data_IF_436887879241
#
_entry.id   IF_436887879241
#
_cell.length_a   1.000
_cell.length_b   1.000
_cell.length_c   1.000
_cell.angle_alpha   90.00
_cell.angle_beta   90.00
_cell.angle_gamma   90.00
#
_symmetry.space_group_name_H-M   'P 1'
#
loop_
_entity.id
_entity.type
_entity.pdbx_description
1 polymer ?
#
# COMPACT_ATOMS: atom_id res chain seq x y z
N UNK A 1 -1.92 26.68 -39.44
CA UNK A 1 -0.73 27.50 -38.67
C UNK A 1 -0.84 27.80 -37.88
N UNK A 2 -0.84 26.93 -36.73
CA UNK A 2 -0.96 27.72 -35.17
C UNK A 2 -0.05 28.47 -35.08
N UNK A 3 0.05 29.37 -34.16
CA UNK A 3 1.81 30.44 -34.36
C UNK A 3 1.13 31.17 -32.54
N UNK A 4 1.98 29.75 -31.22
CA UNK A 4 2.01 29.94 -30.39
C UNK A 4 3.24 30.72 -29.75
N UNK A 5 2.91 32.21 -29.77
CA UNK A 5 4.36 33.06 -29.15
C UNK A 5 3.92 33.34 -27.53
N UNK A 6 5.31 32.71 -26.42
CA UNK A 6 4.88 32.70 -25.33
C UNK A 6 6.31 33.46 -24.85
N UNK A 7 6.09 34.62 -23.74
CA UNK A 7 6.65 35.26 -23.38
C UNK A 7 8.03 34.69 -22.22
N UNK A 8 9.11 34.16 -22.28
CA UNK A 8 9.78 33.56 -21.14
C UNK A 8 9.40 33.97 -19.46
N UNK A 9 8.89 33.47 -18.91
CA UNK A 9 8.63 33.99 -17.47
C UNK A 9 9.32 33.84 -16.69
N UNK A 10 10.69 33.05 -16.57
CA UNK A 10 11.96 33.02 -15.92
C UNK A 10 12.74 31.75 -16.56
N UNK A 11 13.63 32.12 -16.94
CA UNK A 11 15.33 30.96 -16.86
C UNK A 11 15.46 30.60 -15.42
N UNK A 12 14.98 29.59 -14.52
CA UNK A 12 15.39 29.10 -13.33
C UNK A 12 16.50 27.76 -13.69
N UNK A 13 17.72 28.43 -12.95
CA UNK A 13 18.44 27.83 -13.11
C UNK A 13 18.15 26.26 -11.87
N UNK A 14 18.54 25.05 -12.14
CA UNK A 14 18.46 24.29 -11.52
C UNK A 14 19.27 24.52 -9.62
N UNK A 15 19.91 24.92 -9.63
CA UNK A 15 20.71 25.29 -8.29
C UNK A 15 19.54 26.15 -7.62
N UNK A 16 18.43 27.04 -7.93
CA UNK A 16 17.69 27.66 -7.36
C UNK A 16 16.47 26.81 -6.50
N UNK A 17 16.52 25.99 -6.76
CA UNK A 17 16.01 24.74 -5.89
C UNK A 17 16.46 24.21 -4.77
N UNK A 18 16.25 24.21 -3.77
CA UNK A 18 16.26 23.75 -2.21
C UNK A 18 16.57 22.70 -2.26
N UNK A 19 16.80 21.25 -3.35
CA UNK A 19 16.87 20.19 -3.28
C UNK A 19 17.77 19.92 -4.59
N UNK A 20 18.34 21.01 -4.60
CA UNK A 20 19.35 20.69 -6.08
C UNK A 20 19.95 19.75 -5.65
N UNK A 21 21.12 19.59 -5.12
CA UNK A 21 22.11 18.63 -4.51
C UNK A 21 21.64 17.32 -4.94
N UNK A 22 20.56 16.86 -4.19
CA UNK A 22 19.96 15.87 -4.51
C UNK A 22 20.05 15.12 -5.60
N UNK A 23 18.83 16.10 -6.36
CA UNK A 23 18.42 15.85 -7.63
C UNK A 23 19.95 15.47 -8.88
N UNK A 24 20.95 16.78 -8.74
CA UNK A 24 22.09 16.48 -8.97
C UNK A 24 23.07 15.01 -8.95
N UNK A 25 22.78 14.44 -7.61
CA UNK A 25 23.47 13.24 -7.51
C UNK A 25 22.68 12.10 -8.29
N UNK A 26 21.26 12.23 -8.07
CA UNK A 26 20.56 11.06 -8.38
C UNK A 26 20.68 11.19 -10.55
N UNK A 27 20.63 12.31 -11.13
CA UNK A 27 20.42 12.60 -12.09
C UNK A 27 22.34 11.88 -12.97
N UNK A 28 22.91 12.28 -12.40
CA UNK A 28 24.49 12.24 -12.47
C UNK A 28 25.00 10.57 -12.32
N UNK A 29 24.33 10.00 -11.41
CA UNK A 29 24.70 8.74 -10.78
C UNK A 29 23.81 7.72 -11.83
N UNK A 30 23.64 6.51 -11.19
CA UNK A 30 22.91 5.27 -11.57
C UNK A 30 21.59 5.78 -11.75
N UNK A 31 20.76 6.63 -11.05
CA UNK A 31 19.64 6.46 -10.78
C UNK A 31 18.88 7.42 -11.45
N UNK A 32 19.08 6.93 -12.87
CA UNK A 32 18.57 8.17 -14.23
C UNK A 32 16.66 8.02 -14.57
N UNK A 33 16.14 7.57 -13.17
CA UNK A 33 14.26 7.45 -13.58
C UNK A 33 13.70 7.98 -13.16
N UNK A 34 13.36 9.34 -13.60
CA UNK A 34 13.08 10.62 -12.39
C UNK A 34 11.64 10.62 -12.61
N UNK A 35 10.96 11.11 -12.29
CA UNK A 35 9.56 11.37 -12.38
C UNK A 35 8.88 12.82 -11.51
N UNK A 36 8.15 13.56 -12.20
CA UNK A 36 8.54 15.06 -11.57
C UNK A 36 6.81 15.18 -11.28
N UNK A 37 6.17 15.10 -10.39
CA UNK A 37 4.72 14.87 -10.02
C UNK A 37 4.30 16.43 -9.06
N UNK A 38 3.01 16.11 -9.41
CA UNK A 38 2.34 17.74 -8.65
C UNK A 38 1.27 18.14 -9.64
N UNK A 39 0.55 18.76 -8.77
CA UNK A 39 -0.92 19.42 -9.13
C UNK A 39 -0.48 20.45 -10.24
N UNK A 40 -1.24 20.65 -11.82
CA UNK A 40 -1.15 21.79 -12.32
C UNK A 40 -0.91 22.70 -12.21
N UNK A 41 -0.24 23.43 -12.95
CA UNK A 41 0.50 25.04 -12.84
C UNK A 41 1.63 24.88 -11.18
N UNK A 42 2.11 23.61 -10.69
CA UNK A 42 2.72 23.34 -10.05
C UNK A 42 4.73 23.67 -9.98
N UNK A 43 4.61 24.40 -11.12
CA UNK A 43 6.06 24.41 -12.27
C UNK A 43 7.02 23.33 -11.75
N UNK A 44 6.10 21.62 -12.79
CA UNK A 44 7.06 20.76 -12.67
C UNK A 44 7.96 20.95 -14.35
N UNK A 45 6.92 21.89 -15.21
CA UNK A 45 7.72 22.25 -16.29
C UNK A 45 9.08 23.04 -16.18
N UNK A 46 8.84 23.94 -15.36
CA UNK A 46 9.84 24.70 -15.09
C UNK A 46 11.51 23.70 -14.38
N UNK A 47 11.15 23.06 -13.52
CA UNK A 47 11.86 21.97 -12.92
C UNK A 47 12.75 21.24 -14.19
N UNK A 48 11.90 20.44 -14.81
CA UNK A 48 12.01 19.92 -16.07
C UNK A 48 13.13 20.29 -17.00
N UNK A 49 13.06 22.28 -17.50
CA UNK A 49 13.82 22.35 -18.30
C UNK A 49 14.69 23.06 -17.45
N UNK A 50 15.01 23.42 -16.38
CA UNK A 50 16.10 23.17 -15.51
C UNK A 50 17.42 22.09 -15.86
N UNK A 51 16.24 21.02 -15.24
CA UNK A 51 17.34 19.52 -15.19
C UNK A 51 17.65 19.05 -16.76
N UNK A 52 16.99 19.74 -17.75
CA UNK A 52 17.33 19.15 -18.96
C UNK A 52 18.00 20.39 -19.30
N UNK A 53 18.44 21.70 -19.19
CA UNK A 53 19.57 22.47 -19.20
C UNK A 53 20.56 22.04 -18.26
N UNK A 54 20.36 21.76 -17.26
CA UNK A 54 22.06 20.93 -16.36
C UNK A 54 22.57 20.05 -17.65
N UNK A 55 21.76 19.17 -17.32
CA UNK A 55 22.25 17.84 -18.55
C UNK A 55 22.87 18.15 -19.29
N UNK A 56 22.97 19.22 -20.29
CA UNK A 56 23.58 19.36 -21.28
C UNK A 56 24.53 19.88 -20.98
N UNK A 57 24.50 20.87 -20.33
CA UNK A 57 25.77 21.72 -19.89
C UNK A 57 26.44 21.02 -18.93
N UNK A 58 26.32 19.67 -19.06
CA UNK A 58 27.41 18.45 -18.25
C UNK A 58 27.90 17.87 -19.34
N UNK A 59 27.40 17.89 -20.59
CA UNK A 59 28.22 17.00 -21.57
C UNK A 59 27.15 16.27 -22.01
N UNK A 60 25.89 15.86 -21.79
CA UNK A 60 25.04 15.03 -21.92
C UNK A 60 24.66 15.07 -23.08
N UNK A 61 24.24 14.36 -24.12
CA UNK A 61 23.29 13.98 -25.25
C UNK A 61 21.60 14.42 -25.17
N UNK A 62 20.68 15.46 -24.12
CA UNK A 62 19.38 15.38 -23.89
C UNK A 62 18.63 15.55 -24.94
N UNK A 63 17.25 14.82 -25.23
CA UNK A 63 16.52 15.63 -26.02
C UNK A 63 15.19 15.67 -25.37
N UNK A 64 13.84 16.36 -25.71
CA UNK A 64 12.71 16.24 -25.36
C UNK A 64 11.53 15.80 -26.40
N UNK A 65 10.65 15.70 -25.50
CA UNK A 65 9.20 14.71 -26.10
C UNK A 65 8.15 15.86 -25.16
N UNK A 66 7.69 15.80 -26.62
CA UNK A 66 6.79 16.79 -25.42
C UNK A 66 5.49 17.18 -26.33
N UNK A 67 4.13 17.56 -25.76
CA UNK A 67 3.19 17.91 -26.95
C UNK A 67 1.84 18.99 -26.07
N UNK A 68 1.68 19.80 -26.42
CA UNK A 68 2.31 20.65 -26.73
C UNK A 68 3.81 20.96 -26.48
N UNK A 69 4.25 22.00 -27.07
CA UNK A 69 5.88 22.29 -26.96
C UNK A 69 5.61 23.42 -25.81
N UNK A 70 6.21 23.12 -24.93
CA UNK A 70 6.33 24.30 -23.70
C UNK A 70 7.26 24.30 -23.04
N UNK A 71 8.31 23.49 -23.01
CA UNK A 71 9.92 23.36 -22.67
C UNK A 71 10.51 24.41 -23.39
N UNK A 72 11.35 25.71 -22.51
CA UNK A 72 11.84 27.08 -23.24
C UNK A 72 13.49 25.98 -22.67
N UNK A 73 14.09 25.67 -23.83
CA UNK A 73 15.03 24.99 -23.44
C UNK A 73 16.32 25.63 -24.49
N UNK A 74 17.82 25.30 -24.93
CA UNK A 74 18.82 26.38 -25.59
C UNK A 74 18.53 24.81 -26.94
N UNK A 75 19.05 25.60 -27.26
CA UNK A 75 18.69 25.76 -29.35
C UNK A 75 19.52 24.25 -29.48
N UNK A 76 20.11 23.86 -28.64
CA UNK A 76 21.59 22.71 -28.86
C UNK A 76 20.56 21.48 -28.42
N UNK A 77 19.39 21.59 -27.51
CA UNK A 77 18.51 20.63 -26.99
C UNK A 77 17.68 20.29 -28.32
N UNK A 78 17.71 19.10 -28.85
CA UNK A 78 16.30 19.15 -29.67
C UNK A 78 15.34 18.67 -29.37
N UNK A 79 13.96 19.72 -30.01
CA UNK A 79 12.91 18.76 -29.15
C UNK A 79 11.49 18.30 -30.17
N UNK A 80 11.31 17.58 -29.85
CA UNK A 80 10.71 16.40 -30.53
C UNK A 80 9.21 16.44 -29.88
N UNK A 81 8.11 16.94 -31.43
CA UNK A 81 6.40 16.67 -30.81
C UNK A 81 6.32 15.16 -31.34
N UNK A 82 4.69 14.80 -31.20
CA UNK A 82 4.42 13.63 -31.74
C UNK A 82 4.46 13.18 -33.13
N UNK A 83 5.67 12.54 -33.80
CA UNK A 83 5.76 11.82 -34.75
C UNK A 83 4.70 11.28 -35.27
N UNK A 84 4.16 11.80 -36.62
CA UNK A 84 2.56 11.22 -37.50
C UNK A 84 1.37 11.23 -36.40
N UNK A 85 1.91 12.25 -35.31
CA UNK A 85 0.73 12.17 -34.46
C UNK A 85 0.70 10.95 -33.11
N UNK A 86 1.89 10.19 -32.83
CA UNK A 86 2.36 9.55 -31.75
C UNK A 86 3.73 9.68 -31.21
N UNK A 87 4.03 9.41 -29.89
CA UNK A 87 4.74 10.00 -29.38
C UNK A 87 5.91 8.73 -29.52
N UNK A 88 5.28 7.28 -29.77
CA UNK A 88 5.63 5.96 -29.77
C UNK A 88 6.79 6.33 -31.30
N UNK A 89 5.58 6.61 -32.20
CA UNK A 89 6.79 6.88 -32.97
C UNK A 89 8.31 7.83 -32.73
N UNK A 90 7.56 8.65 -32.19
CA UNK A 90 9.08 9.51 -31.80
C UNK A 90 10.11 8.72 -31.21
N UNK A 91 9.58 8.06 -29.90
CA UNK A 91 10.86 7.36 -29.30
C UNK A 91 11.06 6.08 -30.39
N UNK A 92 10.28 5.46 -31.02
CA UNK A 92 11.09 4.66 -32.37
C UNK A 92 12.31 5.33 -32.64
N UNK A 93 12.37 6.57 -32.93
CA UNK A 93 13.87 7.35 -33.95
C UNK A 93 14.76 7.49 -32.48
N UNK A 94 14.16 8.12 -31.43
CA UNK A 94 15.24 8.54 -30.16
C UNK A 94 15.77 6.96 -29.94
N UNK A 95 15.16 5.94 -29.62
CA UNK A 95 16.09 4.22 -29.75
C UNK A 95 16.55 4.25 -30.45
N UNK A 96 16.71 4.32 -31.55
CA UNK A 96 18.15 4.41 -32.65
C UNK A 96 19.16 5.57 -32.49
N UNK A 97 18.70 7.14 -32.07
CA UNK A 97 19.36 8.01 -32.41
C UNK A 97 20.39 7.71 -30.38
N UNK A 98 20.00 7.01 -29.69
CA UNK A 98 19.92 6.82 -28.03
C UNK A 98 21.14 8.41 -27.62
N UNK A 99 20.03 9.39 -27.19
CA UNK A 99 20.50 9.97 -26.32
C UNK A 99 20.76 9.89 -24.95
N UNK A 100 21.19 10.19 -24.71
CA UNK A 100 21.79 10.12 -23.07
C UNK A 100 20.68 10.27 -22.20
N UNK A 101 19.73 11.07 -22.28
CA UNK A 101 18.93 11.90 -21.61
C UNK A 101 17.54 12.04 -22.44
N UNK A 102 16.43 11.90 -22.03
CA UNK A 102 15.26 12.41 -22.57
C UNK A 102 14.06 12.59 -21.63
N UNK A 103 14.06 13.94 -21.78
CA UNK A 103 13.28 14.92 -21.04
C UNK A 103 11.30 15.27 -22.00
N UNK A 104 10.31 13.86 -21.06
CA UNK A 104 9.39 13.64 -21.21
C UNK A 104 8.01 14.58 -20.62
N UNK A 105 8.11 15.49 -21.38
CA UNK A 105 6.85 16.32 -20.50
C UNK A 105 5.35 16.15 -20.59
N UNK A 106 4.94 15.89 -19.92
CA UNK A 106 3.47 15.51 -19.77
C UNK A 106 3.39 14.22 -20.66
N UNK A 107 3.10 13.62 -19.33
CA UNK A 107 2.82 11.65 -19.12
C UNK A 107 1.52 12.33 -19.27
N UNK A 108 0.53 11.53 -20.34
CA UNK A 108 -1.09 11.34 -20.29
C UNK A 108 -1.78 10.46 -20.58
N UNK A 109 -1.60 10.33 -21.24
CA UNK A 109 -2.18 8.62 -22.16
C UNK A 109 -0.96 7.49 -21.37
N UNK A 110 -2.26 6.38 -21.93
CA UNK A 110 -1.27 5.13 -21.57
C UNK A 110 -0.29 4.56 -22.19
N UNK A 111 -0.38 5.16 -23.66
CA UNK A 111 1.09 4.93 -23.97
C UNK A 111 2.29 5.37 -23.98
N UNK A 112 2.35 6.60 -23.58
CA UNK A 112 2.95 7.40 -22.57
C UNK A 112 4.08 6.48 -21.74
N UNK A 113 3.72 6.26 -20.94
CA UNK A 113 3.80 5.27 -19.60
C UNK A 113 4.53 4.35 -20.11
N UNK A 114 3.97 3.23 -21.28
CA UNK A 114 4.86 2.34 -21.88
C UNK A 114 6.41 2.67 -22.54
N UNK A 115 6.00 3.76 -23.50
CA UNK A 115 6.77 4.78 -24.02
C UNK A 115 8.84 4.94 -22.89
N UNK A 116 7.68 5.45 -21.44
CA UNK A 116 8.90 5.90 -20.95
C UNK A 116 9.37 4.78 -20.11
N UNK A 117 8.93 3.42 -19.95
CA UNK A 117 9.39 2.37 -19.39
C UNK A 117 10.34 1.94 -20.94
N UNK A 118 10.30 1.41 -22.00
CA UNK A 118 11.00 1.18 -22.95
C UNK A 118 12.02 1.57 -23.36
N UNK A 119 11.93 3.08 -23.25
CA UNK A 119 13.33 3.83 -23.21
C UNK A 119 13.86 3.68 -22.24
N UNK A 120 13.78 3.53 -20.93
CA UNK A 120 14.43 3.85 -20.02
C UNK A 120 15.35 2.20 -19.77
N UNK A 121 14.56 1.03 -19.95
CA UNK A 121 14.60 -0.21 -20.18
C UNK A 121 16.19 -0.79 -21.24
N UNK A 122 16.08 0.36 -22.22
CA UNK A 122 16.93 0.72 -23.21
C UNK A 122 17.99 0.94 -23.02
N UNK A 123 18.16 1.50 -21.15
CA UNK A 123 19.71 2.64 -20.79
C UNK A 123 19.76 4.05 -21.43
N UNK A 124 18.45 4.54 -21.90
CA UNK A 124 18.57 6.04 -21.78
C UNK A 124 17.73 6.32 -20.43
N UNK A 125 18.50 7.71 -20.41
CA UNK A 125 18.07 8.40 -18.67
C UNK A 125 16.90 9.07 -18.62
N UNK A 126 15.66 9.09 -18.14
CA UNK A 126 14.38 9.57 -18.52
C UNK A 126 14.08 10.35 -17.05
N UNK A 127 13.37 11.54 -17.73
CA UNK A 127 12.62 12.70 -17.09
C UNK A 127 11.62 12.45 -17.45
N UNK A 128 10.04 12.12 -16.76
CA UNK A 128 8.63 12.64 -17.01
C UNK A 128 8.51 13.34 -15.99
N UNK A 129 7.38 14.13 -16.48
CA UNK A 129 6.83 15.00 -15.77
C UNK A 129 4.83 14.34 -15.68
N UNK A 130 4.46 14.13 -14.76
CA UNK A 130 3.53 14.19 -13.99
C UNK A 130 2.26 14.50 -13.65
N UNK A 131 1.11 14.90 -14.11
CA UNK A 131 -0.02 15.32 -13.37
C UNK A 131 -0.13 14.34 -12.35
N UNK A 132 -0.35 14.25 -10.56
CA UNK A 132 -0.53 13.83 -9.67
C UNK A 132 -0.46 14.83 -8.19
N UNK A 133 -1.52 14.64 -7.90
CA UNK A 133 -1.78 14.56 -6.44
C UNK A 133 -1.08 13.88 -5.08
N UNK A 134 -0.91 12.92 -5.31
CA UNK A 134 0.46 12.20 -4.45
C UNK A 134 1.05 11.41 -5.29
N UNK A 135 1.85 10.37 -4.55
CA UNK A 135 3.13 9.48 -5.15
C UNK A 135 1.84 8.36 -5.58
N UNK A 136 1.09 8.09 -4.57
CA UNK A 136 0.10 6.56 -5.04
C UNK A 136 -0.14 7.04 -6.52
N UNK A 137 -0.74 7.65 -6.35
CA UNK A 137 -1.50 8.13 -7.98
C UNK A 137 -0.71 8.08 -9.26
N UNK A 138 0.54 8.89 -8.95
CA UNK A 138 1.55 9.03 -9.90
C UNK A 138 2.09 7.75 -10.72
N UNK A 139 2.37 6.86 -9.30
CA UNK A 139 2.62 5.25 -9.23
C UNK A 139 1.26 4.21 -10.03
N UNK A 140 0.18 4.13 -9.52
CA UNK A 140 -0.78 3.86 -10.30
C UNK A 140 -0.43 3.85 -11.51
N UNK A 141 -0.50 5.02 -12.23
CA UNK A 141 -0.16 5.21 -13.83
C UNK A 141 0.81 3.84 -14.49
N UNK A 142 1.70 3.52 -14.19
CA UNK A 142 2.78 2.53 -14.18
C UNK A 142 1.93 1.13 -14.19
N UNK A 143 1.48 0.78 -13.12
CA UNK A 143 0.73 -0.25 -12.62
C UNK A 143 -0.22 -1.08 -13.40
N UNK A 144 -0.78 0.01 -14.08
CA UNK A 144 -1.47 -0.33 -14.79
C UNK A 144 -1.37 -0.98 -16.39
N UNK A 145 0.03 -0.52 -16.99
CA UNK A 145 1.13 -1.14 -17.51
C UNK A 145 2.03 -1.94 -17.69
N UNK A 146 2.46 -1.97 -16.54
CA UNK A 146 4.25 -2.27 -16.45
C UNK A 146 3.97 -2.76 -14.86
N UNK A 147 4.62 -3.81 -14.92
CA UNK A 147 4.97 -5.18 -13.97
C UNK A 147 5.41 -3.98 -12.78
N UNK A 148 4.94 -3.72 -11.45
CA UNK A 148 5.52 -3.38 -10.08
C UNK A 148 6.90 -4.29 -9.74
N UNK A 149 7.66 -5.26 -10.78
CA UNK A 149 8.50 -5.66 -10.13
C UNK A 149 9.81 -5.47 -11.08
N UNK A 150 9.36 -4.63 -11.79
CA UNK A 150 10.51 -3.76 -12.82
C UNK A 150 10.46 -2.27 -12.87
N UNK A 151 9.36 -1.84 -11.79
CA UNK A 151 9.02 -0.25 -11.63
C UNK A 151 10.49 0.26 -11.08
N UNK A 152 11.33 0.03 -9.85
CA UNK A 152 12.51 0.51 -9.89
C UNK A 152 13.66 0.64 -10.58
N UNK A 153 13.36 0.14 -11.37
CA UNK A 153 14.80 0.06 -12.97
C UNK A 153 13.98 1.47 -13.46
N UNK A 154 12.84 1.40 -13.69
CA UNK A 154 12.20 2.51 -14.55
C UNK A 154 11.93 3.86 -13.89
N UNK A 155 10.98 3.88 -13.02
CA UNK A 155 11.15 5.08 -11.95
C UNK A 155 12.09 4.77 -10.38
N UNK A 156 12.86 4.98 -10.31
CA UNK A 156 13.89 4.70 -8.84
C UNK A 156 13.49 6.27 -7.93
N UNK A 157 13.34 7.12 -8.89
CA UNK A 157 13.40 8.53 -7.58
C UNK A 157 11.73 9.57 -8.57
N UNK A 158 10.85 9.90 -7.14
CA UNK A 158 9.77 10.70 -7.82
C UNK A 158 10.26 12.45 -7.12
N UNK A 159 9.61 13.29 -7.54
CA UNK A 159 10.10 14.38 -7.02
C UNK A 159 8.66 15.36 -7.14
N UNK A 160 7.92 15.71 -5.80
CA UNK A 160 6.68 16.41 -5.69
C UNK A 160 6.97 17.67 -5.46
N UNK A 161 6.62 18.35 -7.01
CA UNK A 161 6.67 19.96 -7.11
C UNK A 161 5.10 20.82 -6.67
N UNK A 162 5.35 21.47 -5.36
CA UNK A 162 3.81 22.27 -5.12
C UNK A 162 4.57 23.79 -5.12
N UNK A 163 3.63 24.24 -5.88
CA UNK A 163 4.05 26.52 -6.04
C UNK A 163 5.40 26.39 -6.35
N UNK A 164 6.14 26.37 -7.41
CA UNK A 164 7.46 26.18 -7.68
C UNK A 164 8.29 25.86 -6.31
N UNK A 165 8.13 25.16 -5.64
CA UNK A 165 8.89 24.02 -4.58
C UNK A 165 8.72 23.02 -4.61
N UNK A 166 10.41 22.27 -4.20
CA UNK A 166 10.22 20.79 -4.28
C UNK A 166 9.84 20.45 -2.88
N UNK A 167 8.83 19.94 -2.83
CA UNK A 167 7.85 19.42 -1.31
C UNK A 167 9.05 18.35 -0.37
N UNK A 168 8.73 16.91 -1.49
CA UNK A 168 9.13 15.44 -1.36
C UNK A 168 9.90 15.38 -2.58
N UNK A 169 10.33 14.16 -2.11
CA UNK A 169 11.62 13.34 -2.92
C UNK A 169 11.40 12.13 -2.09
N UNK A 170 10.81 11.17 -3.47
CA UNK A 170 11.06 9.83 -2.73
C UNK A 170 11.72 8.61 -3.40
N UNK A 171 12.40 8.30 -2.31
CA UNK A 171 13.20 7.09 -3.56
C UNK A 171 11.90 5.53 -3.57
N UNK A 172 12.32 4.96 -5.19
CA UNK A 172 11.84 3.87 -5.41
C UNK A 172 13.05 3.10 -5.80
N UNK A 173 12.63 1.52 -4.78
CA UNK A 173 13.48 0.68 -4.56
C UNK A 173 13.13 -0.78 -4.62
N UNK A 174 14.07 -1.62 -4.68
CA UNK A 174 13.49 -3.05 -4.66
C UNK A 174 14.33 -3.85 -4.01
N UNK A 175 13.12 -4.33 -2.79
CA UNK A 175 14.04 -5.20 -1.93
C UNK A 175 12.86 -6.68 -1.85
N UNK A 176 13.73 -7.68 -1.33
CA UNK A 176 13.25 -9.02 -1.21
C UNK A 176 12.94 -9.21 0.89
N UNK A 177 11.65 -8.66 1.34
CA UNK A 177 11.52 -9.24 2.69
C UNK A 177 9.83 -9.44 2.85
N UNK A 178 9.60 -9.77 4.37
CA UNK A 178 8.71 -10.18 4.38
C UNK A 178 7.58 -8.90 4.05
N UNK A 179 6.62 -8.94 3.53
CA UNK A 179 5.92 -7.23 3.28
C UNK A 179 4.75 -6.92 4.44
N UNK A 180 4.99 -5.84 5.12
CA UNK A 180 4.25 -5.45 6.23
C UNK A 180 2.93 -6.25 6.42
N UNK A 181 1.71 -6.04 7.13
CA UNK A 181 0.82 -7.33 7.04
C UNK A 181 0.45 -8.69 6.94
N UNK A 182 1.56 -8.89 6.51
CA UNK A 182 1.47 -10.33 5.94
C UNK A 182 2.64 -11.45 7.01
N UNK A 183 2.98 -10.87 8.34
CA UNK A 183 3.51 -11.19 9.17
C UNK A 183 3.08 -12.92 9.10
N UNK A 184 1.98 -13.35 9.19
CA UNK A 184 1.51 -14.52 9.05
C UNK A 184 1.82 -15.82 8.06
N UNK A 185 2.50 -14.91 6.64
CA UNK A 185 3.41 -15.87 5.54
C UNK A 185 4.52 -15.14 5.58
N UNK A 186 5.48 -16.29 6.07
CA UNK A 186 6.83 -16.53 6.03
C UNK A 186 7.77 -16.46 4.54
N UNK A 187 6.89 -15.96 3.47
CA UNK A 187 7.20 -16.28 1.91
C UNK A 187 8.31 -14.83 1.93
N UNK A 188 9.67 -14.62 1.42
CA UNK A 188 10.18 -13.64 1.19
C UNK A 188 9.55 -13.55 -0.15
N UNK A 189 9.04 -12.67 -0.41
CA UNK A 189 8.86 -11.37 -1.62
C UNK A 189 9.77 -10.68 -2.68
N UNK A 190 9.44 -10.52 -3.55
CA UNK A 190 9.99 -9.16 -4.40
C UNK A 190 9.00 -8.19 -3.41
N UNK A 191 9.42 -7.01 -3.34
CA UNK A 191 8.87 -5.97 -2.83
C UNK A 191 9.61 -4.62 -3.45
N UNK A 192 8.18 -4.21 -4.10
CA UNK A 192 9.09 -2.45 -4.03
C UNK A 192 8.36 -1.62 -3.41
N UNK A 193 9.34 -1.03 -2.52
CA UNK A 193 9.05 0.04 -1.70
C UNK A 193 8.89 1.52 -1.99
N UNK A 194 8.58 2.47 -1.24
CA UNK A 194 8.66 3.69 -1.66
C UNK A 194 8.85 4.50 -0.36
N UNK A 195 9.81 5.43 -0.23
CA UNK A 195 10.57 6.11 1.14
C UNK A 195 10.49 7.19 0.66
N UNK A 196 10.67 8.07 1.97
CA UNK A 196 10.44 9.50 1.69
C UNK A 196 12.18 9.40 1.75
N UNK A 197 12.99 10.44 0.94
CA UNK A 197 14.01 10.53 0.72
C UNK A 197 14.95 11.41 2.44
N UNK A 198 14.07 12.32 2.57
CA UNK A 198 14.37 13.16 3.85
C UNK A 198 14.79 12.41 5.33
N UNK A 199 12.93 11.63 5.52
CA UNK A 199 12.86 11.11 7.03
C UNK A 199 13.61 9.27 6.71
N UNK A 200 13.49 8.76 5.45
CA UNK A 200 13.94 7.45 5.10
C UNK A 200 12.33 6.43 5.79
N UNK A 201 11.69 7.40 6.16
CA UNK A 201 10.28 6.73 6.09
C UNK A 201 9.36 6.20 4.94
N UNK A 202 9.38 4.36 4.75
CA UNK A 202 8.57 4.23 3.97
C UNK A 202 7.33 4.67 4.15
N UNK A 203 6.35 4.75 3.09
CA UNK A 203 5.15 5.37 2.75
C UNK A 203 4.33 4.16 2.08
N UNK A 204 4.57 3.72 1.36
CA UNK A 204 3.92 1.69 1.06
C UNK A 204 4.98 1.25 0.39
N UNK A 205 4.28 0.06 0.33
CA UNK A 205 4.94 -1.13 0.05
C UNK A 205 3.96 -1.74 -1.33
N UNK A 206 4.73 -2.34 -2.22
CA UNK A 206 3.44 -3.01 -3.78
C UNK A 206 3.96 -4.05 -3.50
N UNK A 207 3.38 -5.42 -4.09
CA UNK A 207 4.03 -6.78 -4.24
C UNK A 207 2.96 -7.19 -4.91
N UNK A 208 3.13 -9.13 -5.21
CA UNK A 208 2.02 -9.65 -5.66
C UNK A 208 1.74 -10.50 -4.99
N UNK A 209 0.60 -10.61 -4.79
CA UNK A 209 -0.12 -11.88 -3.88
C UNK A 209 -1.24 -12.71 -5.21
N UNK A 210 -1.33 -14.21 -5.09
CA UNK A 210 -1.92 -14.62 -6.00
C UNK A 210 -2.22 -13.77 -7.47
N UNK A 211 -0.86 -13.45 -8.03
CA UNK A 211 -0.83 -12.69 -9.38
C UNK A 211 -2.17 -11.27 -9.26
N UNK A 212 -2.52 -11.09 -7.78
CA UNK A 212 -2.77 -9.86 -8.05
C UNK A 212 -1.32 -8.66 -7.55
N UNK A 213 -1.86 -7.36 -7.28
CA UNK A 213 -0.98 -6.09 -7.29
C UNK A 213 -1.25 -5.73 -5.76
N UNK A 214 -0.77 -5.99 -4.51
CA UNK A 214 -1.03 -5.54 -3.80
C UNK A 214 -0.56 -3.79 -3.47
N UNK A 215 -0.88 -2.94 -2.56
CA UNK A 215 -0.50 -1.89 -2.11
C UNK A 215 -0.75 -1.51 -0.91
N UNK A 216 0.14 -1.61 -0.43
CA UNK A 216 -0.55 -1.73 1.29
C UNK A 216 0.46 -0.29 1.47
N UNK A 217 -0.50 0.60 2.78
CA UNK A 217 0.09 1.70 3.29
C UNK A 217 1.16 1.02 4.20
N UNK A 218 1.83 2.01 4.80
CA UNK A 218 2.55 1.58 5.70
C UNK A 218 1.52 2.36 7.10
N UNK A 219 1.04 1.18 8.20
CA UNK A 219 0.24 1.56 9.01
C UNK A 219 1.43 2.52 9.87
N UNK A 220 1.42 3.46 10.02
CA UNK A 220 2.20 4.03 11.56
C UNK A 220 1.07 3.70 12.48
N UNK A 221 2.42 2.99 13.55
CA UNK A 221 1.93 3.14 14.90
C UNK A 221 1.86 4.53 15.19
N UNK A 222 0.77 5.13 15.24
CA UNK A 222 1.57 6.76 15.90
C UNK A 222 1.53 6.89 17.42
N UNK A 223 2.70 6.92 17.37
CA UNK A 223 4.11 6.99 18.15
C UNK A 223 3.47 7.88 19.22
N UNK A 224 3.58 6.79 20.51
CA UNK A 224 3.14 7.37 21.85
C UNK A 224 3.97 8.64 22.16
N UNK A 225 2.89 9.87 22.04
CA UNK A 225 3.94 11.36 22.35
C UNK A 225 4.43 10.90 23.47
N UNK A 226 5.47 11.57 23.50
CA UNK A 226 6.17 11.64 24.88
C UNK A 226 5.28 12.61 25.75
N UNK A 227 5.41 12.33 27.34
CA UNK A 227 4.51 12.77 28.45
C UNK A 227 4.95 14.40 28.29
N UNK A 228 3.60 14.94 27.43
CA UNK A 228 3.77 16.72 27.55
C UNK A 228 3.43 17.03 28.92
N UNK A 229 4.33 18.07 29.41
CA UNK A 229 4.03 18.94 30.49
C UNK A 229 2.75 19.53 29.83
N UNK A 230 2.42 19.96 31.56
CA UNK A 230 0.41 20.60 31.06
C UNK A 230 0.46 22.21 29.71
N UNK A 231 -0.51 21.88 29.02
CA UNK A 231 -0.70 22.19 27.98
C UNK A 231 -0.86 23.65 28.04
N UNK A 232 0.12 24.75 27.37
CA UNK A 232 -0.76 26.09 26.83
C UNK A 232 -1.57 25.80 25.45
N UNK A 233 -2.84 25.91 25.30
CA UNK A 233 -3.65 26.21 24.25
C UNK A 233 -3.45 26.82 23.19
N UNK A 234 -2.93 26.50 22.04
CA UNK A 234 -2.65 26.44 20.62
C UNK A 234 -3.95 26.00 19.47
N UNK A 235 -4.82 26.18 19.40
CA UNK A 235 -5.76 25.82 18.25
C UNK A 235 -5.25 24.54 17.03
N UNK A 236 -5.52 23.38 16.99
CA UNK A 236 -5.42 22.19 15.74
C UNK A 236 -6.79 22.57 15.10
N UNK A 237 -6.86 22.04 13.70
CA UNK A 237 -7.93 22.26 12.84
C UNK A 237 -8.76 20.95 12.99
N UNK A 238 -9.83 21.73 13.29
CA UNK A 238 -11.34 20.89 12.80
C UNK A 238 -11.58 19.60 12.56
N UNK A 239 -11.34 18.51 14.02
CA UNK A 239 -11.90 17.63 14.26
C UNK A 239 -13.57 17.95 14.71
N UNK A 240 -14.63 17.22 14.25
CA UNK A 240 -15.68 17.75 14.38
C UNK A 240 -16.47 18.18 16.03
N UNK A 241 -16.22 19.30 16.10
CA UNK A 241 -16.68 19.81 17.36
C UNK A 241 -18.53 19.43 17.36
N UNK A 242 -19.01 19.72 16.82
CA UNK A 242 -20.19 18.11 16.32
C UNK A 242 -20.82 17.37 16.49
N UNK A 243 -19.63 16.65 17.21
CA UNK A 243 -19.33 15.19 17.30
C UNK A 243 -19.60 15.12 18.76
N UNK A 244 -18.57 15.69 19.09
CA UNK A 244 -18.14 15.54 20.90
C UNK A 244 -19.51 16.76 21.57
N UNK A 245 -19.84 17.28 21.00
CA UNK A 245 -21.15 17.91 21.72
C UNK A 245 -22.69 16.67 21.67
N UNK A 246 -22.47 15.98 20.43
CA UNK A 246 -23.07 15.06 20.07
C UNK A 246 -23.16 13.67 21.21
N UNK A 247 -21.76 13.11 21.50
CA UNK A 247 -21.45 12.04 21.97
C UNK A 247 -21.83 12.53 23.28
N UNK A 248 -21.78 13.73 24.10
CA UNK A 248 -22.27 14.58 25.22
C UNK A 248 -23.44 14.69 25.28
N UNK A 249 -24.00 14.51 24.45
CA UNK A 249 -25.68 14.83 24.86
C UNK A 249 -26.40 13.20 24.94
N UNK A 250 -25.91 12.26 23.76
CA UNK A 250 -26.11 11.18 24.21
C UNK A 250 -25.66 10.14 25.36
N UNK A 251 -24.95 10.61 25.89
CA UNK A 251 -23.98 10.01 27.39
C UNK A 251 -24.87 10.34 28.13
N UNK A 252 -25.18 11.84 27.82
CA UNK A 252 -25.91 12.41 29.42
C UNK A 252 -27.19 11.80 29.63
N UNK A 253 -28.04 11.65 27.82
CA UNK A 253 -29.43 10.46 28.10
C UNK A 253 -29.11 9.24 28.83
N UNK A 254 -28.49 8.44 28.13
CA UNK A 254 -28.24 7.32 28.30
C UNK A 254 -27.78 6.84 29.70
N UNK A 255 -26.84 7.69 30.60
CA UNK A 255 -26.99 7.65 31.68
C UNK A 255 -27.55 7.94 32.76
N UNK A 256 -28.66 8.59 32.27
CA UNK A 256 -30.11 8.34 33.35
C UNK A 256 -30.78 6.87 33.78
N UNK A 257 -30.20 6.25 32.67
CA UNK A 257 -30.60 4.10 32.99
C UNK A 257 -29.40 3.80 33.36
N UNK A 258 -28.35 4.15 33.43
CA UNK A 258 -27.01 3.24 33.58
C UNK A 258 -26.62 4.14 34.64
N UNK A 259 -26.05 3.60 36.28
CA UNK A 259 -25.15 3.62 36.98
C UNK A 259 -23.68 3.45 36.46
N UNK A 260 -23.36 2.40 35.86
CA UNK A 260 -21.72 2.15 34.86
C UNK A 260 -21.34 3.41 33.71
N UNK A 261 -20.12 2.95 33.68
CA UNK A 261 -19.47 3.97 32.31
C UNK A 261 -20.68 4.17 30.95
N UNK A 262 -20.72 4.90 30.20
CA UNK A 262 -20.98 4.90 29.08
C UNK A 262 -20.33 5.28 27.97
N UNK A 263 -20.00 4.40 27.15
CA UNK A 263 -18.98 4.43 25.89
C UNK A 263 -19.74 5.33 24.64
N UNK A 264 -19.40 5.81 24.54
CA UNK A 264 -20.07 6.29 22.94
C UNK A 264 -19.36 6.25 21.84
N UNK A 265 -19.47 6.04 20.37
CA UNK A 265 -18.86 5.93 19.43
C UNK A 265 -20.01 6.55 18.43
N UNK A 266 -19.37 7.42 17.74
CA UNK A 266 -20.79 7.72 16.51
C UNK A 266 -19.48 7.26 15.19
N UNK A 267 -21.00 6.35 14.57
CA UNK A 267 -20.64 5.82 13.60
C UNK A 267 -20.73 6.78 12.30
N UNK A 268 -21.48 8.11 11.90
CA UNK A 268 -21.80 8.64 11.43
C UNK A 268 -22.41 9.94 11.79
N UNK A 269 -22.83 11.38 11.18
CA UNK A 269 -24.09 12.29 11.40
C UNK A 269 -25.39 11.62 12.07
N UNK A 270 -25.51 10.34 11.62
CA UNK A 270 -27.04 10.27 11.83
C UNK A 270 -26.77 8.50 12.17
N UNK A 271 -25.71 8.16 12.88
CA UNK A 271 -25.89 6.94 13.90
C UNK A 271 -24.50 6.79 14.53
N UNK A 272 -24.97 6.52 16.11
CA UNK A 272 -24.28 6.09 17.32
C UNK A 272 -24.11 4.59 17.76
N UNK A 273 -23.39 4.12 18.46
CA UNK A 273 -23.63 2.96 18.72
C UNK A 273 -22.87 2.89 20.26
N UNK A 274 -23.85 2.56 21.21
CA UNK A 274 -23.80 3.28 22.99
C UNK A 274 -23.55 1.72 23.37
N UNK A 275 -22.23 1.91 24.07
CA UNK A 275 -21.98 0.40 24.99
C UNK A 275 -22.15 1.07 26.50
N UNK A 276 -22.84 -0.03 27.19
CA UNK A 276 -23.20 -0.06 28.77
C UNK A 276 -22.96 -1.25 29.62
N UNK A 277 -22.85 -1.50 30.33
CA UNK A 277 -23.31 -2.61 31.41
C UNK A 277 -24.28 -3.32 30.73
N UNK A 278 -23.90 -4.43 30.65
CA UNK A 278 -24.87 -5.29 30.72
C UNK A 278 -25.94 -5.66 30.89
N UNK A 279 -26.02 -5.77 32.55
CA UNK A 279 -27.41 -5.66 33.47
C UNK A 279 -28.30 -4.53 33.14
N UNK A 280 -27.44 -3.30 32.56
CA UNK A 280 -28.75 -2.04 32.32
C UNK A 280 -28.74 -1.70 30.90
N UNK A 281 -28.78 -2.88 29.96
CA UNK A 281 -29.55 -2.90 28.74
C UNK A 281 -30.49 -2.67 28.31
N UNK A 282 -31.52 -3.80 29.45
CA UNK A 282 -32.82 -4.00 29.31
C UNK A 282 -33.51 -2.94 29.80
N UNK A 283 -33.10 -1.65 30.43
CA UNK A 283 -33.51 -0.90 31.15
C UNK A 283 -33.28 0.20 29.98
N UNK A 284 -32.46 0.32 29.45
CA UNK A 284 -32.10 1.65 28.29
C UNK A 284 -32.90 1.27 27.50
N UNK A 285 -33.11 -0.04 26.85
CA UNK A 285 -33.71 0.18 25.72
C UNK A 285 -35.43 0.01 25.97
N UNK A 286 -36.27 -0.09 27.16
CA UNK A 286 -37.12 -0.39 27.66
C UNK A 286 -38.18 -1.34 27.20
N UNK A 287 -39.54 -1.47 27.64
CA UNK A 287 -40.23 -1.93 27.22
C UNK A 287 -40.88 -2.29 25.80
N UNK A 288 -40.38 -2.86 24.86
CA UNK A 288 -40.61 -2.82 24.03
C UNK A 288 -39.93 -1.75 22.98
N UNK A 289 -38.99 -0.83 23.05
CA UNK A 289 -37.83 -0.03 22.94
C UNK A 289 -38.47 1.40 23.27
N UNK A 290 -39.72 1.48 23.85
CA UNK A 290 -40.02 2.45 24.02
C UNK A 290 -39.38 3.96 24.63
N UNK A 291 -38.19 3.31 25.62
CA UNK A 291 -37.03 4.39 26.39
C UNK A 291 -35.99 4.75 24.90
N UNK A 292 -35.23 3.54 24.14
CA UNK A 292 -34.67 4.14 23.38
C UNK A 292 -35.11 4.91 21.89
N UNK A 293 -36.51 4.90 21.60
CA UNK A 293 -37.24 5.54 20.78
C UNK A 293 -37.34 7.05 21.06
N UNK A 294 -37.63 7.34 22.54
CA UNK A 294 -38.07 8.18 23.49
C UNK A 294 -35.77 9.47 22.75
N UNK A 295 -34.91 8.56 23.52
CA UNK A 295 -33.86 9.05 23.33
C UNK A 295 -33.84 9.31 21.97
N UNK A 296 -33.44 8.26 20.95
CA UNK A 296 -33.19 8.85 19.40
C UNK A 296 -34.35 9.92 18.97
N UNK A 297 -35.60 10.25 19.26
CA UNK A 297 -36.32 11.76 18.94
C UNK A 297 -35.90 12.61 19.51
N UNK A 298 -35.16 12.23 20.42
CA UNK A 298 -34.84 13.81 21.52
C UNK A 298 -33.39 14.14 21.08
N UNK A 299 -32.72 13.07 20.40
CA UNK A 299 -31.08 13.45 19.94
C UNK A 299 -30.93 13.71 18.79
N UNK A 300 -32.10 13.23 17.66
CA UNK A 300 -31.94 13.04 16.36
C UNK A 300 -30.98 12.35 15.86
N UNK A 301 -30.37 11.19 16.63
CA UNK A 301 -29.86 10.10 15.93
C UNK A 301 -30.11 9.09 16.22
N UNK A 302 -29.98 8.01 14.89
CA UNK A 302 -29.99 6.41 15.71
C UNK A 302 -29.08 5.79 16.39
N UNK A 303 -29.65 5.00 17.61
CA UNK A 303 -28.45 4.81 18.72
C UNK A 303 -28.74 3.16 18.44
N UNK A 304 -27.38 2.29 18.69
CA UNK A 304 -27.80 1.14 18.83
C UNK A 304 -26.85 1.08 20.65
N UNK A 305 -27.52 0.10 21.16
CA UNK A 305 -26.77 -0.55 22.95
C UNK A 305 -26.65 -1.62 22.69
N UNK A 306 -25.44 -1.60 23.23
CA UNK A 306 -24.65 -2.85 23.00
C UNK A 306 -23.99 -3.15 24.50
N UNK A 307 -24.35 -4.77 25.03
CA UNK A 307 -23.33 -5.11 26.36
C UNK A 307 -21.92 -4.48 26.54
N UNK A 308 -21.20 -3.88 27.08
CA UNK A 308 -19.98 -3.71 27.37
C UNK A 308 -19.35 -5.10 27.10
N UNK A 309 -19.77 -6.29 27.62
CA UNK A 309 -18.74 -7.55 27.49
C UNK A 309 -18.11 -7.72 25.87
N UNK A 310 -19.36 -7.24 25.02
CA UNK A 310 -18.90 -7.27 23.80
C UNK A 310 -17.73 -6.02 23.51
N UNK A 311 -17.54 -5.36 24.21
CA UNK A 311 -16.64 -4.02 23.68
C UNK A 311 -15.32 -5.30 23.92
N UNK A 312 -15.13 -5.95 25.00
CA UNK A 312 -14.05 -6.65 25.94
C UNK A 312 -14.01 -7.84 25.15
N UNK A 313 -14.74 -8.05 24.59
CA UNK A 313 -14.24 -9.69 23.45
C UNK A 313 -13.61 -9.25 22.26
N UNK A 314 -12.08 -8.66 22.95
CA UNK A 314 -11.19 -9.24 21.43
C UNK A 314 -11.39 -10.79 20.82
N UNK A 315 -11.34 -11.02 19.69
CA UNK A 315 -11.79 -12.82 19.54
C UNK A 315 -10.94 -13.66 19.96
N UNK A 316 -11.62 -14.43 21.15
CA UNK A 316 -10.57 -15.84 21.61
C UNK A 316 -10.70 -17.02 20.78
N UNK A 317 -10.29 -17.56 20.55
CA UNK A 317 -10.41 -18.38 19.59
C UNK A 317 -11.36 -20.01 20.23
N UNK A 318 -11.69 -20.38 18.70
CA UNK A 318 -12.73 -21.51 18.75
C UNK A 318 -12.76 -22.61 19.93
N UNK A 319 -13.34 -23.65 20.11
CA UNK A 319 -13.37 -24.23 21.66
C UNK A 319 -12.66 -25.65 21.16
N UNK A 320 -12.50 -26.91 21.73
CA UNK A 320 -11.95 -27.96 21.08
C UNK A 320 -12.75 -28.70 20.42
N UNK A 321 -12.60 -29.16 19.54
CA UNK A 321 -13.24 -30.76 18.78
C UNK A 321 -11.88 -31.75 18.46
N UNK A 322 -12.61 -33.14 19.09
CA UNK A 322 -12.09 -34.57 19.00
C UNK A 322 -10.90 -34.50 18.45
N UNK A 323 -9.66 -35.37 19.39
CA UNK A 323 -8.53 -36.07 19.22
C UNK A 323 -9.03 -37.32 19.04
N UNK A 324 -8.14 -37.85 18.18
CA UNK A 324 -7.97 -39.37 17.49
C UNK A 324 -6.37 -39.93 17.97
N UNK A 325 -6.51 -40.83 18.60
CA UNK A 325 -5.05 -41.28 18.87
C UNK A 325 -4.39 -42.44 17.46
N UNK A 326 -3.74 -42.70 16.79
CA UNK A 326 -3.45 -43.61 15.87
C UNK A 326 -2.10 -43.82 16.49
N UNK A 327 -2.33 -45.22 16.29
CA UNK A 327 -0.58 -46.02 16.42
C UNK A 327 0.03 -45.90 15.31
N UNK A 328 1.09 -45.50 16.11
CA UNK A 328 2.41 -45.30 15.11
C UNK A 328 3.42 -43.36 15.74
N UNK A 329 2.34 -43.09 16.40
CA UNK A 329 2.92 -41.58 17.11
C UNK A 329 2.42 -40.43 16.57
N UNK A 330 1.60 -40.19 15.96
CA UNK A 330 1.02 -39.08 14.70
C UNK A 330 -0.35 -39.22 15.30
N UNK A 331 -0.61 -37.70 15.83
CA UNK A 331 -2.06 -37.46 16.10
C UNK A 331 -2.84 -36.46 15.37
N UNK A 332 -3.82 -36.67 14.79
CA UNK A 332 -5.19 -36.10 13.77
C UNK A 332 -5.62 -35.22 14.41
N UNK A 333 -5.70 -33.65 14.27
CA UNK A 333 -7.15 -33.06 14.86
C UNK A 333 -8.00 -32.53 13.42
N UNK A 334 -9.19 -32.84 13.47
CA UNK A 334 -9.64 -32.48 13.03
C UNK A 334 -10.68 -31.15 13.07
N UNK A 335 -10.63 -30.18 12.19
CA UNK A 335 -11.38 -28.43 12.42
C UNK A 335 -12.78 -28.69 11.38
N UNK A 336 -14.18 -28.64 11.27
CA UNK A 336 -15.04 -28.25 10.16
C UNK A 336 -14.55 -27.39 8.87
N UNK A 337 -13.04 -26.91 8.89
CA UNK A 337 -12.78 -26.46 7.39
C UNK A 337 -10.92 -27.36 7.39
N UNK A 338 -10.63 -27.41 8.50
CA UNK A 338 -8.99 -28.24 8.25
C UNK A 338 -8.91 -29.34 8.65
N UNK A 339 -7.92 -30.12 8.08
CA UNK A 339 -7.10 -31.36 9.22
C UNK A 339 -5.48 -31.15 9.17
N UNK A 340 -4.84 -31.31 10.42
CA UNK A 340 -3.87 -30.60 11.22
C UNK A 340 -2.87 -32.01 11.59
N UNK A 341 -2.28 -32.62 11.24
CA UNK A 341 -1.60 -33.55 11.49
C UNK A 341 -0.24 -33.43 12.26
N UNK A 342 -0.66 -33.42 13.53
CA UNK A 342 0.38 -33.32 14.92
C UNK A 342 1.41 -34.62 14.95
N UNK A 343 3.00 -34.06 14.70
CA UNK A 343 4.33 -34.45 14.78
C UNK A 343 5.39 -33.78 15.02
N UNK A 344 5.39 -33.20 16.53
CA UNK A 344 5.84 -32.62 17.02
C UNK A 344 7.73 -33.36 17.02
N UNK A 345 7.70 -34.42 16.93
CA UNK A 345 9.26 -35.05 17.11
C UNK A 345 9.57 -34.34 15.71
N UNK A 346 8.71 -34.28 14.29
CA UNK A 346 9.82 -33.47 13.07
C UNK A 346 9.45 -32.13 12.72
N UNK A 347 9.35 -31.24 13.69
CA UNK A 347 9.09 -29.87 13.58
C UNK A 347 10.17 -29.43 12.59
N UNK A 348 9.51 -28.18 12.15
CA UNK A 348 10.65 -27.43 10.91
C UNK A 348 11.75 -28.55 9.85
N UNK A 349 11.13 -29.61 9.73
CA UNK A 349 11.64 -30.95 8.42
C UNK A 349 10.58 -31.04 7.51
N UNK A 350 11.18 -31.54 6.38
CA UNK A 350 10.13 -31.77 5.15
C UNK A 350 10.12 -33.07 5.53
N UNK A 351 8.99 -33.66 5.81
CA UNK A 351 8.42 -35.21 5.74
C UNK A 351 7.89 -35.50 4.82
N UNK A 352 7.85 -36.69 4.03
CA UNK A 352 7.12 -37.68 3.25
C UNK A 352 6.20 -38.30 4.10
N UNK A 353 5.00 -37.85 3.68
CA UNK A 353 4.11 -38.71 4.23
C UNK A 353 3.28 -39.83 3.51
N UNK A 354 3.11 -41.22 3.90
CA UNK A 354 2.52 -42.34 3.48
C UNK A 354 1.93 -43.02 4.54
N UNK A 355 0.99 -43.17 3.37
CA UNK A 355 -0.59 -44.03 4.28
C UNK A 355 0.22 -46.07 3.41
N UNK A 356 0.25 -46.63 4.55
CA UNK A 356 0.99 -47.84 4.79
C UNK A 356 2.17 -47.88 4.21
N UNK A 357 2.36 -48.64 2.44
CA UNK A 357 3.31 -48.37 1.62
C UNK A 357 3.00 -47.59 0.79
N UNK A 358 2.15 -46.75 0.45
CA UNK A 358 2.26 -46.27 -0.68
C UNK A 358 2.22 -44.60 -0.07
N UNK A 359 3.38 -43.83 -0.77
CA UNK A 359 3.16 -42.25 -1.15
C UNK A 359 1.98 -41.88 -0.47
N UNK A 360 1.49 -40.66 -0.53
CA UNK A 360 0.72 -39.67 -0.20
C UNK A 360 0.92 -38.04 -0.89
N UNK A 361 2.16 -37.79 -0.12
CA UNK A 361 2.21 -36.68 -0.59
C UNK A 361 3.54 -35.90 0.56
N UNK A 362 4.60 -34.98 0.47
CA UNK A 362 5.84 -34.49 0.90
C UNK A 362 4.93 -33.12 1.71
N UNK A 363 5.71 -32.83 3.00
CA UNK A 363 5.47 -31.35 3.65
C UNK A 363 6.02 -31.28 4.26
N UNK A 364 6.36 -29.80 4.99
CA UNK A 364 6.94 -29.17 5.28
C UNK A 364 6.19 -28.71 6.42
N UNK A 365 6.73 -29.56 7.85
CA UNK A 365 6.42 -29.38 9.38
C UNK A 365 6.14 -27.93 9.62
N UNK A 366 5.64 -27.62 10.47
CA UNK A 366 5.51 -26.24 11.09
C UNK A 366 6.05 -26.61 12.20
N UNK A 367 6.70 -25.18 12.96
CA UNK A 367 7.91 -24.83 13.98
C UNK A 367 6.65 -25.44 15.31
N UNK A 368 5.44 -25.85 15.17
CA UNK A 368 4.78 -26.36 16.12
C UNK A 368 4.66 -27.61 15.91
N UNK A 369 5.03 -28.38 15.11
CA UNK A 369 5.22 -29.45 14.78
C UNK A 369 3.45 -30.37 13.98
N UNK A 370 3.30 -29.38 13.51
CA UNK A 370 1.95 -29.61 12.71
C UNK A 370 2.05 -29.29 11.70
N UNK A 371 1.50 -30.29 10.55
CA UNK A 371 1.15 -29.59 9.04
C UNK A 371 -0.43 -29.92 8.79
N UNK A 372 -0.67 -28.74 8.40
CA UNK A 372 -2.51 -28.17 8.26
C UNK A 372 -2.69 -28.60 6.53
N UNK A 373 -3.82 -29.37 5.98
CA UNK A 373 -4.25 -29.25 5.21
C UNK A 373 -5.82 -28.87 5.22
N UNK A 374 -6.10 -28.39 4.18
CA UNK A 374 -7.54 -27.90 3.71
C UNK A 374 -8.23 -29.16 3.92
N UNK A 375 -9.42 -29.19 4.10
CA UNK A 375 -10.39 -30.42 4.31
C UNK A 375 -10.98 -31.02 3.23
N UNK A 376 -11.01 -29.95 2.68
CA UNK A 376 -11.70 -30.41 0.65
C UNK A 376 -10.37 -30.35 0.15
N UNK A 377 -9.12 -30.35 -0.19
CA UNK A 377 -8.19 -31.01 -0.60
C UNK A 377 -8.40 -32.22 -1.23
N UNK A 378 -7.92 -32.64 -2.22
CA UNK A 378 -7.89 -34.03 -2.70
C UNK A 378 -6.97 -34.83 -1.88
N UNK A 379 -6.09 -34.11 -1.48
CA UNK A 379 -4.90 -34.96 -0.62
C UNK A 379 -5.46 -35.35 1.01
N UNK A 380 -6.61 -34.47 1.49
CA UNK A 380 -7.30 -34.70 2.67
C UNK A 380 -8.38 -35.64 2.59
N UNK A 381 -8.67 -35.69 1.60
CA UNK A 381 -10.31 -36.41 0.95
C UNK A 381 -9.45 -37.50 1.00
N UNK A 382 -8.69 -38.29 0.40
CA UNK A 382 -7.55 -39.48 -0.09
C UNK A 382 -7.70 -39.94 1.52
N UNK A 383 -6.60 -38.94 2.15
CA UNK A 383 -6.30 -39.42 4.14
C UNK A 383 -7.30 -40.02 4.90
N UNK A 384 -8.27 -38.87 5.22
CA UNK A 384 -9.35 -39.41 5.62
C UNK A 384 -9.81 -40.78 5.68
N UNK A 385 -10.33 -41.19 4.22
CA UNK A 385 -10.69 -42.50 3.06
C UNK A 385 -9.85 -43.39 3.86
N UNK A 386 -8.15 -43.16 3.65
CA UNK A 386 -7.53 -44.39 3.88
C UNK A 386 -7.14 -44.71 5.40
N UNK A 387 -7.08 -43.43 6.27
CA UNK A 387 -7.58 -43.63 7.63
C UNK A 387 -8.83 -43.96 7.92
N UNK A 388 -10.19 -43.66 7.23
CA UNK A 388 -11.26 -44.90 7.77
C UNK A 388 -11.16 -46.13 7.16
N UNK A 389 -10.25 -46.72 6.04
CA UNK A 389 -10.16 -48.05 5.75
C UNK A 389 -9.07 -48.72 6.65
N UNK A 390 -8.29 -47.85 7.74
CA UNK A 390 -7.52 -48.54 8.43
C UNK A 390 -6.43 -48.58 8.42
N UNK A 391 -5.48 -47.95 7.03
CA UNK A 391 -4.53 -48.11 6.93
C UNK A 391 -3.14 -46.81 7.70
N UNK A 392 -2.45 -47.46 8.42
CA UNK A 392 -1.52 -46.87 9.34
C UNK A 392 -0.67 -45.49 8.48
N UNK A 393 -0.81 -44.58 8.86
CA UNK A 393 0.06 -43.16 8.38
C UNK A 393 1.20 -43.11 8.90
N UNK A 394 2.32 -43.37 8.31
CA UNK A 394 3.53 -42.74 9.00
C UNK A 394 4.09 -41.80 8.17
N UNK A 395 5.58 -41.17 8.53
CA UNK A 395 5.81 -40.03 8.44
C UNK A 395 7.51 -40.00 8.37
N UNK A 396 8.20 -40.15 7.34
CA UNK A 396 9.86 -39.91 6.88
C UNK A 396 10.39 -38.66 6.64
N UNK A 397 11.28 -38.00 7.41
CA UNK A 397 11.84 -37.08 7.27
C UNK A 397 12.66 -37.44 5.71
N UNK A 398 12.83 -36.12 5.06
CA UNK A 398 13.35 -36.37 3.83
C UNK A 398 15.44 -36.36 3.84
#
# INVERSE_FOLDING_TARGET
>A
MEITAVRPIADVNLESFSKAPVIKNRILGGKRGLLIAGPPGSGKTTLAQSIATYLAQHGFIVKTMEAPRELQVPDHITQYTSLEGSMENTADVLLLVRPDFVIFDELRKNEDFRVFADMRLAGIGMVGVVHAVGTHDALQRFSDRIDFGVLPQIVNTIIFVDKGEITNVYDVSFTIKVPEGMASEINLRPVTTVSDYESGELLFEIFKYDSETIVMPVMRPVAALPPLKPPVMVKEPAENTAWKILERDIQREIGRYTDGYVDVHMLSDTKAVVYIEDKDVPAAIGKGGKNIAGIVNKVGTGIDIRPRSELEKQPAAPPPEEELQLGGGVRIRMDKKQLAIICPEQAGKIVDVFAGKEYLFTATVNDSGEIHLAKNSSIAQEMIRRFNDGDAIRLRPV
#
